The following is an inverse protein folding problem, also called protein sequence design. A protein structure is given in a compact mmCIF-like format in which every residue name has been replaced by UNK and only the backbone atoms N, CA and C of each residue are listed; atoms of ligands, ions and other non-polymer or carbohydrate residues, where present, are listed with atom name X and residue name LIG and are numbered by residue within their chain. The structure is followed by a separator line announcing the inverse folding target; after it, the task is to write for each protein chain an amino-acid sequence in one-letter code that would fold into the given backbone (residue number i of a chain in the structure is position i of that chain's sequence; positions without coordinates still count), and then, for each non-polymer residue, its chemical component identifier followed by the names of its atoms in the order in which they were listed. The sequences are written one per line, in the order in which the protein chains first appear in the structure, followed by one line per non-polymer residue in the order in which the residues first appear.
data_IF_844096504593
#
_entry.id   IF_844096504593
#
_cell.length_a   1.000
_cell.length_b   1.000
_cell.length_c   1.000
_cell.angle_alpha   90.00
_cell.angle_beta   90.00
_cell.angle_gamma   90.00
#
_symmetry.space_group_name_H-M   'P 1'
#
loop_
_entity.id
_entity.type
_entity.pdbx_description
1 polymer ?
#
# COMPACT_ATOMS: atom_id res chain seq x y z
N UNK A 1 -27.27 -14.81 -6.46
CA UNK A 1 -25.61 -15.13 -6.20
C UNK A 1 -24.97 -12.91 -6.05
N UNK A 2 -24.39 -13.40 -4.65
CA UNK A 2 -23.45 -12.48 -4.06
C UNK A 2 -22.26 -12.15 -5.07
N UNK A 3 -21.75 -11.57 -5.53
CA UNK A 3 -20.32 -11.23 -5.97
C UNK A 3 -19.36 -10.95 -5.25
N UNK A 4 -18.41 -12.13 -4.87
CA UNK A 4 -17.16 -11.92 -4.41
C UNK A 4 -15.93 -11.95 -4.58
N UNK A 5 -15.52 -11.72 -5.52
CA UNK A 5 -14.63 -12.21 -5.82
C UNK A 5 -12.72 -11.40 -5.92
N UNK A 6 -13.46 -9.60 -5.54
CA UNK A 6 -12.64 -9.15 -4.59
C UNK A 6 -11.89 -9.68 -3.40
N UNK A 7 -13.38 -10.15 -1.96
CA UNK A 7 -12.82 -10.85 -1.12
C UNK A 7 -12.00 -12.01 -1.63
N UNK A 8 -12.66 -12.88 -2.13
CA UNK A 8 -12.16 -14.14 -2.00
C UNK A 8 -10.31 -13.67 -2.77
N UNK A 9 -10.51 -13.06 -3.51
CA UNK A 9 -9.01 -13.05 -4.58
C UNK A 9 -7.77 -12.02 -3.28
N UNK A 10 -8.17 -11.06 -2.17
CA UNK A 10 -7.56 -10.80 -1.15
C UNK A 10 -7.21 -11.50 -0.23
N UNK A 11 -8.15 -12.15 0.45
CA UNK A 11 -7.90 -13.40 1.53
C UNK A 11 -6.86 -14.92 0.92
N UNK A 12 -6.53 -14.63 -0.48
CA UNK A 12 -5.81 -15.12 -1.36
C UNK A 12 -4.43 -14.87 -1.12
N UNK A 13 -4.41 -13.63 -1.44
CA UNK A 13 -3.28 -12.39 -1.36
C UNK A 13 -2.26 -12.33 0.48
N UNK A 14 -3.91 -12.28 0.96
CA UNK A 14 -3.45 -12.36 2.18
C UNK A 14 -2.45 -13.21 3.10
N UNK A 15 -2.73 -14.65 2.66
CA UNK A 15 -2.30 -15.72 2.98
C UNK A 15 -1.02 -15.93 2.31
N UNK A 16 -0.71 -15.45 1.02
CA UNK A 16 0.26 -15.77 0.79
C UNK A 16 1.49 -15.01 1.20
N UNK A 17 0.46 -12.99 1.37
CA UNK A 17 2.11 -12.38 1.11
C UNK A 17 2.70 -12.25 3.16
N UNK A 18 1.51 -13.28 3.85
CA UNK A 18 1.74 -13.90 5.44
C UNK A 18 3.01 -14.25 5.29
N UNK A 19 3.07 -15.66 4.93
CA UNK A 19 4.11 -16.93 3.79
C UNK A 19 5.44 -15.56 3.78
N UNK A 20 4.97 -15.30 2.61
CA UNK A 20 6.06 -14.82 2.02
C UNK A 20 6.83 -13.38 3.10
N UNK A 21 6.68 -12.72 4.17
CA UNK A 21 7.22 -11.95 4.32
C UNK A 21 8.16 -12.68 5.50
N UNK A 22 7.39 -13.66 6.10
CA UNK A 22 8.64 -14.88 7.06
C UNK A 22 9.32 -15.43 6.47
N UNK A 23 9.44 -15.88 5.42
CA UNK A 23 10.15 -16.66 4.70
C UNK A 23 11.23 -15.61 4.18
N UNK A 24 10.68 -14.65 3.62
CA UNK A 24 11.86 -13.80 2.63
C UNK A 24 12.61 -13.40 3.77
N UNK A 25 11.82 -12.65 4.98
CA UNK A 25 12.80 -11.74 5.82
C UNK A 25 13.79 -13.07 6.69
N UNK A 26 13.63 -14.09 6.68
CA UNK A 26 14.12 -14.72 7.28
C UNK A 26 15.56 -15.22 6.50
N UNK A 27 15.11 -15.75 5.13
CA UNK A 27 16.06 -15.65 4.14
C UNK A 27 17.41 -14.83 4.11
N UNK A 28 16.65 -13.28 4.41
CA UNK A 28 17.59 -12.28 3.98
C UNK A 28 18.46 -12.47 5.05
N UNK A 29 17.73 -12.37 6.71
CA UNK A 29 18.91 -12.38 7.75
C UNK A 29 19.73 -13.24 7.23
N UNK A 30 19.64 -14.56 7.26
CA UNK A 30 20.72 -15.71 7.34
C UNK A 30 21.43 -15.51 5.63
N UNK A 31 21.10 -14.77 4.64
CA UNK A 31 22.05 -14.17 3.77
C UNK A 31 23.14 -13.35 4.03
N UNK A 32 22.26 -12.00 4.95
CA UNK A 32 23.04 -11.05 4.87
C UNK A 32 24.49 -10.79 6.23
N UNK A 33 23.75 -11.57 7.51
CA UNK A 33 24.40 -12.13 8.40
C UNK A 33 26.31 -12.35 8.43
N UNK A 34 26.41 -13.10 7.48
CA UNK A 34 27.79 -13.20 7.05
C UNK A 34 28.52 -11.85 6.21
N UNK A 35 27.94 -11.15 5.66
CA UNK A 35 28.48 -10.36 4.86
C UNK A 35 28.52 -9.25 5.86
N UNK A 36 28.18 -9.01 6.32
CA UNK A 36 27.64 -7.90 8.04
C UNK A 36 28.85 -8.22 9.13
N UNK A 37 28.67 -9.70 9.77
CA UNK A 37 29.55 -10.12 10.76
C UNK A 37 31.42 -9.49 9.78
N UNK A 38 32.09 -10.25 8.78
CA UNK A 38 32.62 -9.66 7.88
C UNK A 38 33.36 -8.32 7.57
N UNK A 39 32.39 -7.64 7.49
CA UNK A 39 32.30 -6.02 7.35
C UNK A 39 32.24 -5.42 8.28
N UNK A 40 31.13 -6.10 9.56
CA UNK A 40 31.89 -5.07 11.03
C UNK A 40 33.38 -5.32 11.66
N UNK A 41 33.59 -6.83 11.25
CA UNK A 41 35.43 -7.06 11.58
C UNK A 41 36.12 -6.21 10.95
N UNK A 42 36.27 -6.34 9.46
CA UNK A 42 37.16 -5.23 8.97
C UNK A 42 36.94 -4.04 9.57
N UNK A 43 35.80 -3.48 9.64
CA UNK A 43 35.75 -2.18 9.75
C UNK A 43 36.37 -1.60 11.54
N UNK A 44 36.02 -2.55 12.41
CA UNK A 44 37.23 -2.43 13.87
C UNK A 44 38.29 -2.88 13.62
N UNK A 45 38.81 -3.60 12.78
CA UNK A 45 40.75 -4.04 12.56
C UNK A 45 41.39 -2.88 11.88
N UNK A 46 40.14 -2.09 11.08
CA UNK A 46 40.69 -0.64 10.73
C UNK A 46 40.76 0.16 11.48
N UNK A 47 39.92 0.62 12.11
CA UNK A 47 39.29 1.24 13.03
C UNK A 47 40.30 1.43 14.57
N UNK A 48 40.87 0.14 14.61
CA UNK A 48 41.66 -0.32 15.66
C UNK A 48 43.20 0.21 15.47
N UNK A 49 43.51 -0.41 14.17
CA UNK A 49 44.70 0.51 13.76
C UNK A 49 44.90 2.32 13.35
N UNK A 50 43.36 2.30 12.97
CA UNK A 50 43.94 4.06 12.83
C UNK A 50 43.94 5.17 14.39
N UNK A 51 43.59 4.55 15.10
CA UNK A 51 43.52 4.75 17.09
C UNK A 51 44.99 4.55 17.69
N UNK A 52 45.35 3.32 17.11
CA UNK A 52 47.01 3.20 17.25
C UNK A 52 48.21 4.05 16.45
N UNK A 53 47.57 4.17 15.39
CA UNK A 53 48.57 5.58 14.89
C UNK A 53 48.38 6.71 15.02
N UNK A 54 47.35 7.08 16.21
CA UNK A 54 47.37 8.59 16.63
C UNK A 54 46.54 9.30 15.50
N UNK A 55 45.96 8.42 14.27
CA UNK A 55 45.57 9.50 13.63
C UNK A 55 44.09 9.78 14.30
N UNK A 56 43.24 9.29 15.04
CA UNK A 56 42.02 9.35 15.75
C UNK A 56 42.11 9.52 17.26
N UNK A 57 41.92 10.81 17.77
CA UNK A 57 41.62 10.79 18.91
C UNK A 57 40.19 10.37 19.58
N UNK A 58 40.17 9.31 19.90
CA UNK A 58 38.68 8.83 20.48
C UNK A 58 38.63 8.82 21.88
N UNK A 59 37.90 9.33 22.10
CA UNK A 59 37.44 9.84 23.51
C UNK A 59 36.26 8.33 24.05
N UNK A 60 36.34 7.59 24.91
CA UNK A 60 35.64 6.47 25.20
C UNK A 60 34.09 6.81 24.99
N UNK A 61 33.77 7.71 25.14
CA UNK A 61 32.42 7.86 25.28
C UNK A 61 31.86 7.76 23.48
N UNK A 62 32.82 8.29 22.88
CA UNK A 62 32.91 7.69 21.11
C UNK A 62 32.67 6.69 20.49
N UNK A 63 33.76 5.68 21.37
CA UNK A 63 33.62 4.36 21.09
C UNK A 63 32.56 3.38 21.74
N UNK A 64 31.61 4.03 22.53
CA UNK A 64 30.89 3.16 22.94
C UNK A 64 29.52 3.61 22.37
N UNK A 65 29.49 4.90 22.20
CA UNK A 65 28.22 5.49 21.44
C UNK A 65 27.92 4.66 19.91
N UNK A 66 28.92 4.35 19.29
CA UNK A 66 29.45 3.72 17.71
C UNK A 66 29.10 2.44 17.92
N UNK A 67 29.45 1.91 19.48
CA UNK A 67 29.22 0.04 19.64
C UNK A 67 27.81 -0.01 19.65
N UNK A 68 27.20 0.70 20.70
CA UNK A 68 25.77 0.81 20.74
C UNK A 68 24.46 0.49 19.60
N UNK A 69 24.88 1.81 19.09
CA UNK A 69 24.56 1.74 17.37
C UNK A 69 24.85 0.98 16.84
N UNK A 70 25.86 0.47 16.41
CA UNK A 70 25.98 -1.10 15.80
C UNK A 70 25.00 -1.89 16.13
N UNK A 71 25.24 -2.57 17.76
CA UNK A 71 24.51 -3.44 18.52
C UNK A 71 23.06 -3.42 18.14
N UNK A 72 22.62 -2.34 18.35
CA UNK A 72 20.94 -1.97 18.38
C UNK A 72 20.49 -1.93 16.95
N UNK A 73 21.13 -1.77 15.84
CA UNK A 73 21.02 -1.79 14.55
C UNK A 73 21.05 -3.46 13.83
N UNK A 74 22.32 -4.23 14.63
CA UNK A 74 22.44 -5.41 13.95
C UNK A 74 21.28 -5.86 14.69
N UNK A 75 21.17 -6.09 15.99
CA UNK A 75 20.34 -6.66 17.18
C UNK A 75 18.95 -6.18 16.37
N UNK A 76 18.14 -5.36 16.07
CA UNK A 76 17.03 -4.99 15.25
C UNK A 76 16.79 -6.12 13.79
N UNK A 77 17.67 -5.66 12.71
CA UNK A 77 18.00 -6.35 11.44
C UNK A 77 18.10 -7.61 11.16
N UNK A 78 18.88 -8.07 12.34
CA UNK A 78 19.60 -9.52 12.00
C UNK A 78 18.77 -10.69 13.31
N UNK A 79 18.18 -10.38 13.99
CA UNK A 79 17.39 -11.01 15.19
C UNK A 79 15.91 -11.38 14.39
N UNK A 80 15.67 -12.47 13.85
CA UNK A 80 14.70 -12.84 13.04
C UNK A 80 13.11 -13.36 14.17
N UNK A 81 13.63 -13.03 15.69
CA UNK A 81 12.96 -13.22 16.84
C UNK A 81 12.32 -11.95 17.30
N UNK A 82 13.24 -10.52 16.72
CA UNK A 82 12.58 -8.96 17.51
C UNK A 82 12.24 -8.87 15.46
N UNK A 83 12.79 -8.94 14.27
CA UNK A 83 12.38 -7.79 13.45
C UNK A 83 10.87 -8.52 13.13
N UNK A 84 10.52 -9.89 12.91
CA UNK A 84 9.23 -10.61 12.60
C UNK A 84 8.26 -9.71 13.13
N UNK A 85 8.32 -10.23 14.60
CA UNK A 85 7.01 -9.66 15.37
C UNK A 85 6.75 -8.32 15.18
N UNK A 86 8.10 -7.86 15.82
CA UNK A 86 8.03 -6.50 15.94
C UNK A 86 8.06 -5.38 15.23
N UNK A 87 8.88 -5.48 14.03
CA UNK A 87 9.27 -4.10 12.83
C UNK A 87 7.86 -4.36 11.94
N UNK A 88 7.65 -6.11 12.09
CA UNK A 88 7.03 -5.95 10.35
C UNK A 88 5.61 -6.08 10.88
N UNK A 89 5.47 -6.32 12.49
CA UNK A 89 3.95 -5.95 12.90
C UNK A 89 3.55 -4.48 12.64
N UNK A 90 4.69 -3.77 13.24
CA UNK A 90 4.67 -2.41 13.30
C UNK A 90 4.42 -1.56 12.00
N UNK A 91 5.17 -1.67 11.01
CA UNK A 91 4.97 -1.27 9.64
C UNK A 91 3.98 -2.15 9.08
N UNK A 92 3.07 -3.49 9.18
CA UNK A 92 1.65 -3.76 8.57
C UNK A 92 0.84 -3.19 9.37
N UNK A 93 0.72 -3.27 10.76
CA UNK A 93 -0.49 -2.30 11.69
C UNK A 93 -0.40 -1.09 11.31
N UNK A 94 1.27 -0.24 10.95
CA UNK A 94 0.92 1.26 11.10
C UNK A 94 -0.44 1.75 10.30
N UNK A 95 -0.69 1.45 9.33
CA UNK A 95 -1.34 1.76 8.21
C UNK A 95 -2.96 1.82 8.87
N UNK A 96 -3.15 0.61 9.23
CA UNK A 96 -4.61 0.28 9.82
C UNK A 96 -4.64 1.54 11.45
N UNK A 97 -3.94 2.03 12.16
CA UNK A 97 -3.19 2.27 13.39
C UNK A 97 -3.92 3.77 13.12
N UNK A 98 -3.33 4.26 12.15
CA UNK A 98 -3.31 5.61 12.11
C UNK A 98 -4.29 5.51 10.85
N UNK A 99 -5.46 5.18 10.39
CA UNK A 99 -6.47 4.90 10.24
C UNK A 99 -7.65 5.14 11.10
N UNK A 100 -7.39 4.12 12.15
CA UNK A 100 -8.53 4.78 13.28
C UNK A 100 -7.98 5.72 14.03
N UNK A 101 -6.66 6.05 13.86
CA UNK A 101 -7.07 7.31 14.89
C UNK A 101 -7.82 8.81 13.77
N UNK A 102 -7.65 8.45 12.76
CA UNK A 102 -7.48 9.62 11.70
C UNK A 102 -8.89 9.94 11.32
N UNK A 103 -10.00 8.11 10.96
CA UNK A 103 -11.20 8.24 10.24
C UNK A 103 -12.02 8.32 11.56
N UNK A 104 -13.09 8.99 11.49
CA UNK A 104 -14.00 8.32 12.71
C UNK A 104 -14.79 6.75 12.41
N UNK A 105 -14.28 6.24 10.92
CA UNK A 105 -15.23 4.50 10.71
C UNK A 105 -14.30 4.17 9.67
N UNK A 106 -13.04 3.98 10.17
CA UNK A 106 -12.31 3.44 9.20
C UNK A 106 -12.56 1.99 8.97
N UNK A 107 -12.74 1.53 7.30
CA UNK A 107 -12.85 0.62 6.70
C UNK A 107 -11.51 -0.20 6.89
N UNK A 108 -11.73 -1.51 7.09
CA UNK A 108 -10.71 -2.59 7.37
C UNK A 108 -10.26 -2.88 5.54
N UNK A 109 -9.35 -3.74 5.37
CA UNK A 109 -9.07 -3.83 3.82
C UNK A 109 -10.12 -5.00 3.51
N UNK A 110 -10.76 -5.70 4.67
CA UNK A 110 -11.78 -6.90 4.16
C UNK A 110 -13.68 -6.40 4.06
N UNK A 111 -13.19 -5.38 4.57
CA UNK A 111 -14.66 -3.99 4.50
C UNK A 111 -14.59 -3.11 3.15
N UNK A 112 -13.33 -2.69 2.68
CA UNK A 112 -12.99 -2.33 1.41
C UNK A 112 -13.28 -3.45 0.31
N UNK A 113 -12.48 -4.61 -0.11
CA UNK A 113 -13.21 -5.62 -0.41
C UNK A 113 -14.35 -5.70 -0.70
N UNK A 114 -15.18 -6.25 0.60
CA UNK A 114 -16.81 -6.68 0.72
C UNK A 114 -17.47 -5.16 0.15
N UNK A 115 -16.97 -3.81 -0.23
CA UNK A 115 -17.78 -2.54 -0.92
C UNK A 115 -17.13 -2.37 -1.93
N UNK A 116 -16.17 -3.29 -2.74
CA UNK A 116 -15.86 -3.01 -4.10
C UNK A 116 -16.71 -4.06 -4.89
N UNK A 117 -16.87 -5.29 -4.22
CA UNK A 117 -17.35 -6.75 -4.70
C UNK A 117 -19.27 -6.31 -4.73
N UNK A 118 -19.74 -5.18 -3.40
CA UNK A 118 -20.64 -5.08 -3.61
C UNK A 118 -21.03 -3.48 -4.82
N UNK A 119 -20.37 -2.74 -4.92
CA UNK A 119 -20.08 -1.96 -5.92
C UNK A 119 -20.34 -3.02 -7.39
N UNK A 120 -19.51 -3.71 -7.60
CA UNK A 120 -19.70 -4.83 -9.12
C UNK A 120 -20.41 -5.80 -9.19
N UNK A 121 -21.32 -5.80 -8.25
CA UNK A 121 -22.59 -6.25 -7.70
C UNK A 121 -23.54 -5.78 -8.32
N UNK A 122 -23.81 -4.49 -7.77
CA UNK A 122 -25.21 -3.58 -8.52
C UNK A 122 -24.96 -3.18 -9.88
N UNK A 123 -23.20 -2.93 -9.97
CA UNK A 123 -23.45 -2.54 -11.30
C UNK A 123 -23.97 -3.84 -12.30
N UNK A 124 -23.19 -4.68 -12.30
CA UNK A 124 -23.46 -5.90 -13.15
C UNK A 124 -25.00 -6.54 -13.00
N UNK A 125 -25.64 -6.29 -12.17
CA UNK A 125 -26.76 -6.87 -11.58
C UNK A 125 -27.86 -5.27 -12.64
N UNK A 126 -27.12 -4.02 -12.66
CA UNK A 126 -27.61 -3.34 -13.06
C UNK A 126 -28.02 -3.47 -14.86
N UNK A 127 -26.75 -3.86 -15.66
CA UNK A 127 -26.00 -4.09 -16.61
C UNK A 127 -27.61 -5.50 -17.31
N UNK A 128 -27.32 -6.11 -16.20
CA UNK A 128 -28.16 -7.46 -16.42
C UNK A 128 -29.76 -7.03 -16.88
N UNK A 129 -30.19 -6.07 -15.82
CA UNK A 129 -31.93 -6.36 -16.02
C UNK A 129 -31.82 -5.28 -16.86
N UNK A 130 -30.67 -4.69 -17.66
CA UNK A 130 -30.69 -3.40 -18.86
C UNK A 130 -30.70 -4.62 -20.20
N UNK A 131 -30.28 -5.34 -19.98
CA UNK A 131 -30.04 -6.29 -21.15
C UNK A 131 -31.37 -7.09 -21.40
N UNK A 132 -32.08 -7.90 -20.17
CA UNK A 132 -33.48 -8.61 -19.79
C UNK A 132 -34.51 -7.12 -20.39
N UNK A 133 -34.82 -6.11 -20.07
CA UNK A 133 -35.58 -5.19 -21.01
C UNK A 133 -35.59 -4.81 -22.12
N UNK A 134 -34.43 -5.35 -23.19
CA UNK A 134 -33.96 -5.44 -24.44
C UNK A 134 -34.82 -5.93 -25.15
N UNK A 135 -36.24 -6.12 -25.90
CA UNK A 135 -36.46 -6.43 -27.11
C UNK A 135 -36.28 -6.12 -28.24
N UNK A 136 -35.45 -6.84 -28.92
CA UNK A 136 -34.42 -6.45 -30.04
C UNK A 136 -35.08 -5.94 -31.40
N UNK A 137 -36.51 -6.14 -31.42
CA UNK A 137 -37.27 -5.56 -32.53
C UNK A 137 -38.15 -3.77 -31.95
N UNK A 138 -37.85 -3.33 -30.37
CA UNK A 138 -37.66 -2.04 -30.20
C UNK A 138 -37.07 -1.20 -30.87
N UNK A 139 -37.69 0.31 -31.16
CA UNK A 139 -36.42 1.00 -31.31
C UNK A 139 -35.45 1.70 -30.11
N UNK A 140 -36.41 1.21 -29.12
CA UNK A 140 -35.65 1.28 -27.50
C UNK A 140 -34.78 0.44 -27.29
N UNK A 141 -34.52 -0.89 -27.78
CA UNK A 141 -34.33 -2.38 -27.04
C UNK A 141 -32.54 -2.05 -27.56
N UNK A 142 -32.16 -1.48 -28.72
CA UNK A 142 -30.45 -0.59 -29.20
C UNK A 142 -30.42 0.14 -27.97
N UNK A 143 -30.59 1.29 -27.50
CA UNK A 143 -30.55 1.85 -26.72
C UNK A 143 -30.23 1.21 -25.57
N UNK A 144 -30.79 0.48 -24.68
CA UNK A 144 -30.80 -0.21 -23.26
C UNK A 144 -30.01 -1.40 -23.75
N UNK A 145 -29.48 -1.89 -24.33
CA UNK A 145 -28.26 -3.07 -24.58
C UNK A 145 -27.21 -1.85 -24.53
N UNK A 146 -27.06 -0.87 -25.09
CA UNK A 146 -25.65 0.19 -25.25
C UNK A 146 -25.72 0.52 -23.76
N UNK A 147 -26.20 0.81 -23.03
CA UNK A 147 -26.21 1.70 -21.92
C UNK A 147 -26.17 0.89 -20.66
N UNK A 148 -26.20 -1.02 -21.19
CA UNK A 148 -25.85 -1.79 -20.41
C UNK A 148 -24.77 -2.38 -20.60
N UNK A 149 -23.99 -1.93 -21.58
CA UNK A 149 -22.71 -2.64 -22.01
C UNK A 149 -21.62 -0.87 -21.15
N UNK A 150 -22.21 -0.04 -20.95
CA UNK A 150 -21.58 1.13 -20.80
C UNK A 150 -21.48 1.26 -19.14
N UNK A 151 -22.81 0.72 -18.96
CA UNK A 151 -22.65 0.63 -17.20
C UNK A 151 -21.61 -0.23 -17.05
N UNK A 152 -21.59 -1.74 -17.52
CA UNK A 152 -20.61 -2.38 -17.39
C UNK A 152 -19.18 -2.24 -17.52
N UNK A 153 -19.07 -1.44 -18.44
CA UNK A 153 -17.79 -1.11 -18.68
C UNK A 153 -17.07 -0.18 -17.65
N UNK A 154 -18.03 0.88 -16.93
CA UNK A 154 -17.43 2.16 -16.59
C UNK A 154 -17.62 1.13 -15.05
N UNK A 155 -18.34 0.19 -14.56
CA UNK A 155 -18.43 -0.15 -12.58
C UNK A 155 -17.54 -1.38 -12.85
N UNK A 156 -16.52 -2.14 -14.22
CA UNK A 156 -15.69 -2.73 -14.07
C UNK A 156 -14.29 -2.46 -14.10
N UNK A 157 -13.66 -0.86 -14.65
CA UNK A 157 -13.24 -0.21 -14.66
C UNK A 157 -12.91 0.61 -13.54
N UNK A 158 -13.46 0.57 -12.65
CA UNK A 158 -14.36 1.95 -11.74
C UNK A 158 -13.72 0.26 -10.18
N UNK A 159 -13.84 -0.34 -10.50
CA UNK A 159 -14.05 -1.44 -9.52
C UNK A 159 -12.21 -2.55 -9.42
N UNK A 160 -12.00 -2.33 -11.23
CA UNK A 160 -10.77 -2.86 -11.57
C UNK A 160 -9.73 -1.54 -10.79
N UNK A 161 -9.47 -0.72 -11.16
CA UNK A 161 -8.48 0.26 -10.72
C UNK A 161 -8.24 0.53 -8.69
N UNK A 162 -9.35 0.59 -8.30
CA UNK A 162 -9.48 0.98 -7.26
C UNK A 162 -9.13 -0.70 -5.90
N UNK A 163 -9.94 -1.93 -7.03
CA UNK A 163 -9.45 -3.03 -6.44
C UNK A 163 -8.05 -3.00 -6.40
N UNK A 164 -7.39 -3.14 -7.71
CA UNK A 164 -6.02 -2.94 -8.08
C UNK A 164 -5.06 -2.30 -7.72
N UNK A 165 -5.22 -0.79 -7.09
CA UNK A 165 -4.61 0.30 -6.17
C UNK A 165 -4.13 -0.73 -4.76
N UNK A 166 -5.41 -1.28 -4.02
CA UNK A 166 -5.45 -1.70 -2.69
C UNK A 166 -4.58 -2.91 -2.97
N UNK A 167 -4.88 -3.53 -3.59
CA UNK A 167 -3.88 -4.57 -3.82
C UNK A 167 -2.67 -4.80 -4.11
N UNK A 168 -2.09 -3.56 -4.99
CA UNK A 168 -0.35 -3.17 -5.20
C UNK A 168 -0.33 -2.55 -4.12
N UNK A 169 -1.15 -1.79 -3.39
CA UNK A 169 -0.70 -1.37 -1.89
C UNK A 169 0.37 -2.53 -0.88
N UNK A 170 -1.02 -3.38 -0.69
CA UNK A 170 -0.47 -4.37 0.39
C UNK A 170 0.46 -5.46 -0.16
N UNK A 171 0.39 -5.74 -1.24
CA UNK A 171 2.01 -7.02 -2.13
C UNK A 171 3.02 -5.64 -1.95
N UNK A 172 2.76 -4.26 -2.29
CA UNK A 172 4.37 -3.46 -1.95
C UNK A 172 4.46 -3.28 -0.86
N UNK A 173 3.49 -3.12 0.11
CA UNK A 173 4.24 -3.06 1.91
C UNK A 173 5.07 -4.45 1.93
N UNK A 174 4.48 -5.36 1.82
CA UNK A 174 4.45 -6.79 2.27
C UNK A 174 6.29 -6.96 1.67
N UNK A 175 6.13 -6.71 0.57
CA UNK A 175 7.54 -6.66 -0.25
C UNK A 175 8.68 -5.83 0.03
N UNK A 176 8.28 -4.74 0.86
CA UNK A 176 9.60 -3.82 1.62
C UNK A 176 9.65 -4.49 2.98
N UNK A 177 8.88 -5.06 3.85
CA UNK A 177 8.65 -5.32 4.61
C UNK A 177 9.65 -6.76 4.67
N UNK A 178 9.38 -7.79 3.79
CA UNK A 178 10.23 -8.70 3.20
C UNK A 178 11.42 -8.74 2.86
N UNK A 179 11.95 -7.44 2.85
CA UNK A 179 13.51 -7.10 2.34
C UNK A 179 13.82 -6.23 3.51
N UNK A 180 13.17 -5.82 4.18
CA UNK A 180 13.61 -4.84 5.36
C UNK A 180 15.14 -4.78 6.13
N UNK A 181 15.46 -6.39 6.76
CA UNK A 181 16.74 -6.53 6.78
C UNK A 181 17.65 -5.87 6.38
N UNK A 182 17.65 -6.16 5.10
CA UNK A 182 18.36 -5.87 3.96
C UNK A 182 18.89 -4.03 4.17
N UNK A 183 18.03 -3.30 4.27
CA UNK A 183 17.53 -1.91 4.03
C UNK A 183 18.38 -1.45 5.46
N UNK A 184 17.43 -2.36 6.94
CA UNK A 184 18.07 -1.83 8.12
C UNK A 184 19.72 -1.70 8.51
N UNK A 185 20.48 -3.11 7.57
CA UNK A 185 21.69 -3.09 7.98
C UNK A 185 22.39 -2.00 7.37
N UNK A 186 21.89 -1.31 6.29
CA UNK A 186 22.79 -0.47 5.40
C UNK A 186 23.08 0.96 6.22
N UNK A 187 22.62 0.66 7.76
CA UNK A 187 22.76 2.14 8.06
C UNK A 187 24.36 1.95 8.75
N UNK A 188 24.67 0.94 8.79
CA UNK A 188 25.74 0.45 9.49
C UNK A 188 27.18 1.42 8.90
N UNK A 189 26.49 1.04 7.71
CA UNK A 189 28.38 2.10 6.78
C UNK A 189 27.66 3.33 6.70
N UNK A 190 28.30 4.36 6.46
CA UNK A 190 27.76 5.61 5.62
C UNK A 190 27.56 5.58 4.50
N UNK A 191 28.54 5.18 3.27
CA UNK A 191 27.93 5.18 1.51
C UNK A 191 26.41 4.09 1.81
N UNK A 192 26.36 3.82 2.04
CA UNK A 192 24.81 2.74 1.94
C UNK A 192 23.50 3.35 2.49
N UNK A 193 23.68 4.34 4.03
CA UNK A 193 23.16 5.04 4.49
C UNK A 193 21.46 5.61 3.86
N UNK A 194 21.73 6.68 2.03
CA UNK A 194 20.96 6.36 1.33
C UNK A 194 20.00 5.24 0.97
N UNK A 195 20.32 4.00 0.72
CA UNK A 195 19.37 3.05 0.69
C UNK A 195 18.45 2.66 1.50
N UNK A 196 18.28 2.48 3.28
CA UNK A 196 18.05 2.81 3.81
C UNK A 196 16.90 3.96 4.18
N UNK A 197 17.46 5.09 3.51
CA UNK A 197 16.29 6.41 3.21
C UNK A 197 15.41 6.24 2.36
N UNK A 198 15.57 5.67 1.18
CA UNK A 198 15.16 5.65 0.10
C UNK A 198 13.51 4.50 0.71
N UNK A 199 14.41 3.31 1.21
CA UNK A 199 13.59 2.49 1.62
C UNK A 199 12.28 3.02 2.49
N UNK A 200 12.60 3.39 3.39
CA UNK A 200 11.76 4.31 4.69
C UNK A 200 10.89 4.78 4.01
N UNK A 201 11.11 5.67 2.87
CA UNK A 201 10.56 6.88 2.41
C UNK A 201 9.24 6.14 1.29
N UNK A 202 9.79 4.98 0.72
CA UNK A 202 8.64 4.28 0.50
C UNK A 202 7.99 3.19 1.08
N UNK A 203 8.29 2.84 2.43
CA UNK A 203 7.43 2.49 3.36
C UNK A 203 6.27 3.37 3.64
N UNK A 204 7.04 4.41 3.91
CA UNK A 204 6.05 5.77 4.32
C UNK A 204 4.95 6.32 3.10
N UNK A 205 5.20 6.08 2.14
CA UNK A 205 4.54 6.41 0.60
C UNK A 205 3.48 5.60 0.70
N UNK A 206 3.60 4.30 0.87
CA UNK A 206 2.39 3.17 0.63
C UNK A 206 1.84 2.98 2.43
N UNK A 207 2.30 3.57 3.50
CA UNK A 207 1.47 4.02 4.42
C UNK A 207 0.77 4.77 4.51
N UNK A 208 0.99 6.10 3.74
CA UNK A 208 0.23 6.96 3.02
C UNK A 208 -0.65 7.04 2.13
N UNK A 209 -0.62 6.80 1.39
CA UNK A 209 -1.42 5.48 0.41
C UNK A 209 -2.58 5.01 0.57
N UNK A 210 -2.18 3.87 1.27
CA UNK A 210 -3.20 2.86 2.19
C UNK A 210 -4.64 3.94 2.97
N UNK A 211 -3.64 5.01 3.70
CA UNK A 211 -4.91 5.91 4.20
C UNK A 211 -5.60 6.87 3.81
N UNK A 212 -4.57 7.14 2.65
CA UNK A 212 -5.31 8.08 1.25
C UNK A 212 -6.89 7.37 0.18
N UNK A 213 -6.15 5.99 0.30
CA UNK A 213 -7.00 4.72 -0.60
C UNK A 213 -8.20 4.49 0.72
N UNK A 214 -8.21 4.37 1.58
CA UNK A 214 -8.99 3.76 2.59
C UNK A 214 -10.20 4.98 2.95
N UNK A 215 -9.69 6.30 2.57
CA UNK A 215 -10.65 7.49 3.03
C UNK A 215 -11.41 7.63 1.62
N UNK A 216 -10.43 8.15 0.57
CA UNK A 216 -11.23 8.58 -0.67
C UNK A 216 -11.75 7.62 -1.21
N UNK A 217 -11.15 6.09 -1.66
CA UNK A 217 -12.30 5.42 -1.89
C UNK A 217 -13.59 4.75 -1.21
N UNK A 218 -13.28 5.00 -0.37
CA UNK A 218 -14.92 4.65 0.98
C UNK A 218 -15.29 5.80 0.53
N UNK A 219 -15.35 6.71 0.28
CA UNK A 219 -16.50 8.04 -0.05
C UNK A 219 -16.99 7.93 -1.45
N UNK A 220 -15.62 7.33 -2.72
CA UNK A 220 -16.43 7.20 -3.94
C UNK A 220 -17.03 6.27 -3.98
N UNK A 221 -16.88 5.08 -3.40
CA UNK A 221 -17.17 3.76 -3.84
C UNK A 221 -18.97 4.27 -3.27
N UNK A 222 -19.46 4.79 -2.04
CA UNK A 222 -20.18 4.69 -1.36
C UNK A 222 -21.40 5.39 -2.21
N UNK A 223 -20.40 6.80 -2.80
CA UNK A 223 -21.27 7.84 -3.40
C UNK A 223 -21.80 6.71 -4.78
N UNK A 224 -21.10 6.48 -5.63
CA UNK A 224 -20.73 5.28 -6.83
C UNK A 224 -21.83 4.29 -6.27
N UNK A 225 -21.96 3.36 -5.40
CA UNK A 225 -23.14 2.29 -5.20
C UNK A 225 -24.43 3.19 -4.49
N UNK A 226 -24.64 4.20 -4.29
CA UNK A 226 -25.39 4.96 -3.87
C UNK A 226 -26.55 5.09 -5.59
N UNK A 227 -25.91 5.92 -6.10
CA UNK A 227 -25.84 6.46 -7.68
C UNK A 227 -26.66 5.17 -8.46
N UNK A 228 -26.27 4.13 -7.97
CA UNK A 228 -26.76 2.95 -8.64
C UNK A 228 -27.34 2.28 -8.41
N UNK A 229 -27.87 2.41 -6.85
CA UNK A 229 -28.85 2.08 -6.07
C UNK A 229 -29.72 2.74 -6.38
N UNK A 230 -29.99 4.21 -6.74
CA UNK A 230 -30.91 4.96 -6.78
C UNK A 230 -31.75 5.15 -8.02
N UNK A 231 -30.43 4.52 -9.47
CA UNK A 231 -31.12 4.60 -10.33
C UNK A 231 -32.56 3.40 -10.70
N UNK A 232 -33.54 3.88 -10.77
CA UNK A 232 -34.87 3.18 -11.05
C UNK A 232 -35.18 3.22 -12.73
N UNK A 233 -35.40 2.14 -13.26
CA UNK A 233 -36.11 2.20 -14.48
C UNK A 233 -37.47 2.38 -14.69
N UNK A 234 -37.90 3.68 -14.77
CA UNK A 234 -38.98 4.50 -14.95
C UNK A 234 -38.93 5.31 -15.85
N UNK A 235 -40.03 4.92 -16.87
CA UNK A 235 -40.29 5.33 -18.19
C UNK A 235 -40.15 6.96 -18.44
N UNK A 236 -40.69 7.50 -17.32
CA UNK A 236 -40.79 9.39 -17.34
C UNK A 236 -39.71 9.81 -16.92
N UNK A 237 -38.06 9.38 -16.53
CA UNK A 237 -37.32 9.66 -16.22
C UNK A 237 -36.16 9.66 -17.43
N UNK A 238 -35.19 10.65 -17.95
CA UNK A 238 -34.57 10.74 -18.48
C UNK A 238 -33.34 9.85 -19.03
N UNK A 239 -33.47 8.62 -18.94
CA UNK A 239 -32.57 7.74 -19.11
C UNK A 239 -30.57 8.00 -19.64
N UNK A 240 -31.14 8.91 -20.40
CA UNK A 240 -30.20 8.99 -20.99
C UNK A 240 -29.02 9.82 -19.60
N UNK A 241 -29.64 10.75 -18.51
CA UNK A 241 -29.27 11.89 -18.03
C UNK A 241 -28.93 10.74 -16.82
N UNK A 242 -28.97 9.58 -16.63
CA UNK A 242 -28.68 8.56 -15.37
C UNK A 242 -27.40 8.05 -15.82
N UNK A 243 -27.57 7.56 -17.16
CA UNK A 243 -26.20 6.85 -17.65
C UNK A 243 -25.27 7.57 -17.76
N UNK A 244 -25.16 8.97 -18.22
CA UNK A 244 -24.77 10.06 -18.40
C UNK A 244 -23.52 10.31 -16.81
N UNK A 245 -24.54 10.29 -15.97
CA UNK A 245 -23.79 10.76 -14.56
C UNK A 245 -23.25 9.26 -13.88
N UNK A 246 -23.73 8.36 -13.99
CA UNK A 246 -22.56 7.21 -14.13
C UNK A 246 -21.48 6.99 -14.85
N UNK A 247 -21.56 7.32 -16.27
CA UNK A 247 -20.21 7.88 -16.71
C UNK A 247 -19.37 8.91 -15.92
N UNK A 248 -19.87 10.10 -16.03
CA UNK A 248 -18.82 10.93 -15.52
C UNK A 248 -18.25 11.04 -13.93
N UNK A 249 -19.16 10.29 -13.14
CA UNK A 249 -19.03 9.69 -12.10
C UNK A 249 -17.46 8.91 -11.92
N UNK A 250 -17.96 8.06 -12.62
CA UNK A 250 -17.14 6.79 -12.76
C UNK A 250 -15.33 7.04 -13.65
N UNK A 251 -15.95 7.95 -14.44
CA UNK A 251 -14.85 9.08 -14.87
C UNK A 251 -13.66 10.18 -13.50
N UNK A 252 -14.75 10.81 -13.35
CA UNK A 252 -14.21 11.16 -11.71
C UNK A 252 -13.25 10.73 -11.00
N UNK A 253 -14.11 9.68 -10.59
CA UNK A 253 -13.78 8.51 -9.30
C UNK A 253 -11.78 7.68 -9.95
N UNK A 254 -12.38 7.50 -10.97
CA UNK A 254 -10.80 7.01 -11.78
C UNK A 254 -9.69 7.77 -11.62
N UNK A 255 -10.37 9.67 -12.01
CA UNK A 255 -9.13 10.14 -11.88
C UNK A 255 -8.40 10.60 -10.55
N UNK A 256 -9.65 10.68 -9.82
CA UNK A 256 -9.21 10.78 -8.13
C UNK A 256 -8.68 9.63 -7.39
N UNK A 257 -8.79 7.77 -7.95
CA UNK A 257 -7.91 7.17 -7.43
C UNK A 257 -6.42 6.85 -8.15
N UNK A 258 -5.86 7.31 -9.30
CA UNK A 258 -4.99 7.67 -10.01
C UNK A 258 -4.16 8.64 -9.35
N UNK A 259 -4.52 10.19 -9.04
CA UNK A 259 -3.92 10.84 -8.35
C UNK A 259 -3.79 10.59 -6.80
N UNK A 260 -4.73 9.81 -5.98
CA UNK A 260 -3.75 9.55 -5.14
C UNK A 260 -2.09 8.94 -4.84
N UNK A 261 -1.85 7.83 -6.00
CA UNK A 261 -0.55 7.48 -5.75
C UNK A 261 0.51 8.81 -6.07
N UNK A 262 0.00 9.92 -7.25
CA UNK A 262 0.86 10.88 -6.78
C UNK A 262 0.97 11.51 -5.76
N UNK A 263 -0.02 11.64 -4.90
CA UNK A 263 -0.28 12.44 -3.55
C UNK A 263 0.40 11.87 -2.70
N UNK A 264 0.21 10.16 -2.58
CA UNK A 264 1.21 10.30 -1.67
C UNK A 264 2.78 10.01 -1.86
N UNK A 265 3.33 9.82 -2.95
CA UNK A 265 4.34 9.96 -3.33
C UNK A 265 5.14 11.36 -3.35
N UNK A 266 4.43 12.59 -3.25
CA UNK A 266 4.93 14.08 -2.80
C UNK A 266 4.77 14.05 -1.38
N UNK A 267 4.04 13.24 -0.39
CA UNK A 267 4.15 13.85 0.84
C UNK A 267 5.18 13.24 1.33
N UNK A 268 5.31 11.91 1.40
CA UNK A 268 6.72 10.91 1.39
C UNK A 268 7.63 11.80 0.88
N UNK A 269 8.13 12.21 -0.04
CA UNK A 269 9.19 12.75 -0.40
C UNK A 269 9.33 14.38 0.31
N UNK A 270 8.33 14.60 1.00
CA UNK A 270 8.50 15.83 1.62
C UNK A 270 9.20 15.47 3.04
N UNK A 271 9.19 14.04 3.37
CA UNK A 271 9.67 13.58 4.54
C UNK A 271 11.25 13.51 4.78
N UNK A 272 11.88 15.01 4.59
CA UNK A 272 13.55 14.38 4.78
C UNK A 272 13.92 14.16 5.99
N UNK A 273 14.43 12.88 6.23
CA UNK A 273 14.95 12.65 7.69
C UNK A 273 16.63 12.88 7.25
N UNK A 274 17.19 14.25 6.48
CA UNK A 274 18.43 14.60 6.49
C UNK A 274 18.67 14.95 7.96
N UNK A 275 18.37 15.66 8.04
CA UNK A 275 18.37 16.53 9.72
C UNK A 275 18.49 15.99 10.81
N UNK A 276 17.86 14.76 11.27
CA UNK A 276 18.03 13.73 12.22
C UNK A 276 19.32 13.31 12.22
N UNK A 277 20.64 13.35 11.49
CA UNK A 277 21.56 12.26 11.17
C UNK A 277 22.73 13.29 11.07
N UNK A 278 22.54 14.83 11.13
CA UNK A 278 23.62 16.08 10.85
C UNK A 278 24.30 16.11 11.72
N UNK A 279 24.53 15.49 12.61
CA UNK A 279 25.38 15.51 13.95
C UNK A 279 26.71 16.54 13.52
N UNK A 280 26.56 17.78 14.31
CA UNK A 280 27.93 18.35 14.06
C UNK A 280 29.35 17.94 14.09
N UNK A 281 30.02 18.48 13.26
CA UNK A 281 31.17 18.59 13.53
C UNK A 281 32.05 19.68 14.62
#
# INVERSE_FOLDING_TARGET
MTFTMFTQLFNKIDQITQTYVTETSSKAIVTITPFVSVGLTISFIIYGWLIMRGAIDMPLSGFVNRFLRISIITSIALTAGLYQPEITSLITQMPYDLSKALIANPLTDQQLMELLDKVAGNGFQYAGRLFQETVFFEANGLLYSLLGILILLSTSFVVAIGGGLVILTKIAITLLVGLGPFFITALLWQPTHRLFQQWLIQVVNYIILFLLLATVFNLMMNIFANYLGDMKLDYNHNVSFMFGGALILSIISIMLLLKLSSIASSLAKGMTFGHLWRHRN
#
